data_IF_950302187031
#
_entry.id   IF_950302187031
#
_cell.length_a   1.000
_cell.length_b   1.000
_cell.length_c   1.000
_cell.angle_alpha   90.00
_cell.angle_beta   90.00
_cell.angle_gamma   90.00
#
_symmetry.space_group_name_H-M   'P 1'
#
loop_
_entity.id
_entity.type
_entity.pdbx_description
1 polymer ?
#
# COMPACT_ATOMS: atom_id res chain seq x y z
N UNK A 1 34.21 -20.07 -9.07
CA UNK A 1 33.42 -20.46 -7.65
C UNK A 1 32.93 -19.26 -7.84
N UNK A 2 31.70 -19.11 -8.31
CA UNK A 2 30.65 -18.02 -8.72
C UNK A 2 29.42 -18.44 -6.80
N UNK A 3 29.71 -17.32 -6.68
CA UNK A 3 29.05 -17.29 -5.09
C UNK A 3 27.20 -17.01 -5.60
N UNK A 4 27.01 -17.96 -5.37
CA UNK A 4 25.21 -18.29 -5.34
C UNK A 4 24.87 -17.62 -3.80
N UNK A 5 25.10 -16.08 -3.97
CA UNK A 5 24.26 -15.70 -2.66
C UNK A 5 22.90 -16.04 -2.68
N UNK A 6 22.34 -16.00 -1.38
CA UNK A 6 20.95 -16.55 -1.51
C UNK A 6 19.91 -15.31 -2.28
N UNK A 7 19.20 -16.36 -3.09
CA UNK A 7 18.29 -15.86 -4.09
C UNK A 7 17.08 -15.14 -3.41
N UNK A 8 17.44 -13.48 -3.42
CA UNK A 8 16.10 -12.96 -2.36
C UNK A 8 15.06 -12.62 -3.54
N UNK A 9 14.19 -13.77 -2.14
CA UNK A 9 12.72 -14.48 -2.71
C UNK A 9 12.25 -13.13 -2.71
N UNK A 10 11.94 -12.07 -3.48
CA UNK A 10 11.56 -10.67 -4.12
C UNK A 10 10.24 -11.20 -4.08
N UNK A 11 9.27 -10.85 -3.43
CA UNK A 11 7.68 -11.57 -3.30
C UNK A 11 7.17 -10.63 -4.59
N UNK A 12 6.41 -11.41 -5.55
CA UNK A 12 5.99 -10.60 -6.42
C UNK A 12 4.55 -10.16 -5.70
N UNK A 13 4.26 -9.32 -5.72
CA UNK A 13 3.18 -8.91 -4.69
C UNK A 13 2.35 -8.62 -6.17
N UNK A 14 1.30 -9.94 -6.17
CA UNK A 14 -0.17 -9.72 -7.39
C UNK A 14 -0.86 -8.23 -7.07
N UNK A 15 -1.52 -7.39 -7.66
CA UNK A 15 -2.30 -6.38 -7.40
C UNK A 15 -3.52 -6.81 -6.45
N UNK A 16 -4.45 -8.26 -6.57
CA UNK A 16 -4.76 -8.72 -5.60
C UNK A 16 -4.36 -8.81 -4.00
N UNK A 17 -2.96 -9.00 -3.79
CA UNK A 17 -2.77 -8.94 -2.82
C UNK A 17 -2.24 -7.37 -1.96
N UNK A 18 -1.96 -6.75 -2.73
CA UNK A 18 -1.81 -5.28 -2.80
C UNK A 18 -3.05 -4.41 -2.40
N UNK A 19 -4.20 -4.51 -2.96
CA UNK A 19 -5.43 -4.78 -2.86
C UNK A 19 -6.24 -4.99 -1.71
N UNK A 20 -5.77 -6.06 -0.91
CA UNK A 20 -6.06 -6.35 -0.01
C UNK A 20 -4.90 -5.96 1.41
N UNK A 21 -3.93 -5.79 1.33
CA UNK A 21 -2.96 -4.86 1.98
C UNK A 21 -3.23 -3.54 2.39
N UNK A 22 -4.05 -3.27 1.34
CA UNK A 22 -4.85 -1.10 1.42
C UNK A 22 -5.96 -1.84 2.16
N UNK A 23 -6.81 -2.49 1.92
CA UNK A 23 -8.30 -2.56 2.51
C UNK A 23 -7.76 -2.86 4.28
N UNK A 24 -6.88 -3.84 4.63
CA UNK A 24 -6.46 -3.82 5.87
C UNK A 24 -5.64 -2.61 6.54
N UNK A 25 -4.87 -1.92 5.74
CA UNK A 25 -4.20 -0.53 6.62
C UNK A 25 -5.19 0.26 6.40
N UNK A 26 -6.62 0.69 5.87
CA UNK A 26 -7.46 0.98 6.14
C UNK A 26 -8.29 0.95 7.32
N UNK A 27 -8.70 -0.27 7.43
CA UNK A 27 -9.23 -1.07 8.36
C UNK A 27 -8.79 -0.65 9.84
N UNK A 28 -7.48 -1.18 9.90
CA UNK A 28 -6.31 -1.04 11.11
C UNK A 28 -6.26 0.38 11.47
N UNK A 29 -6.10 1.08 10.36
CA UNK A 29 -6.26 2.77 10.41
C UNK A 29 -7.75 3.50 11.09
N UNK A 30 -8.33 2.75 10.90
CA UNK A 30 -9.93 2.84 11.65
C UNK A 30 -10.74 2.94 13.11
N UNK A 31 -9.15 1.67 13.80
CA UNK A 31 -9.49 1.06 14.72
C UNK A 31 -8.84 1.98 16.08
N UNK A 32 -9.37 3.12 16.78
CA UNK A 32 -9.15 3.47 18.16
C UNK A 32 -7.85 2.57 18.46
N UNK A 33 -6.86 3.93 18.95
CA UNK A 33 -6.19 3.11 19.85
C UNK A 33 -4.36 2.40 18.03
N UNK A 34 -5.20 1.90 17.17
CA UNK A 34 -4.11 1.10 16.56
C UNK A 34 -3.15 2.42 15.63
N UNK A 35 -3.61 3.62 15.14
CA UNK A 35 -2.68 4.80 14.89
C UNK A 35 -2.26 5.68 15.38
N UNK A 36 -0.85 6.12 15.69
CA UNK A 36 0.16 7.26 16.23
C UNK A 36 0.87 7.83 15.80
N UNK A 37 0.27 9.11 15.64
CA UNK A 37 1.18 10.43 14.60
C UNK A 37 1.48 10.28 13.04
N UNK A 38 0.38 9.68 12.36
CA UNK A 38 0.07 9.30 11.36
C UNK A 38 0.63 7.95 10.80
N UNK A 39 1.13 6.97 11.29
CA UNK A 39 1.57 6.01 11.36
C UNK A 39 0.84 4.54 11.96
N UNK A 40 0.90 3.14 11.20
CA UNK A 40 0.19 2.13 12.04
C UNK A 40 1.18 1.93 13.53
N UNK A 41 0.45 1.81 14.27
CA UNK A 41 1.39 1.09 15.44
C UNK A 41 1.37 -0.39 15.46
N UNK A 42 2.93 -1.12 15.59
CA UNK A 42 3.35 -2.26 15.97
C UNK A 42 2.01 -3.66 16.00
N UNK A 43 1.20 -3.30 17.17
CA UNK A 43 -0.22 -4.14 16.91
C UNK A 43 -0.95 -4.43 15.72
N UNK A 44 -0.98 -2.85 15.25
CA UNK A 44 -1.56 -3.62 13.64
C UNK A 44 -0.72 -3.88 12.36
N UNK A 45 0.15 -3.76 12.19
CA UNK A 45 1.18 -4.72 11.71
C UNK A 45 1.11 -5.89 11.87
N UNK A 46 1.30 -6.70 13.35
CA UNK A 46 1.07 -7.81 13.40
C UNK A 46 -0.68 -8.48 13.09
N UNK A 47 -1.27 -7.55 13.26
CA UNK A 47 -2.94 -7.60 13.11
C UNK A 47 -3.44 -8.15 11.34
N UNK A 48 -2.41 -7.04 10.51
CA UNK A 48 -2.06 -6.88 9.01
C UNK A 48 -1.51 -8.62 8.51
N UNK A 49 -0.40 -8.78 9.35
CA UNK A 49 0.22 -10.32 8.95
C UNK A 49 -0.21 -11.30 8.96
N UNK A 50 -1.10 -11.52 10.21
CA UNK A 50 -2.27 -12.20 10.62
C UNK A 50 -2.96 -12.81 9.34
N UNK A 51 -3.59 -11.69 8.92
CA UNK A 51 -4.58 -11.51 8.02
C UNK A 51 -3.97 -11.92 6.34
N UNK A 52 -2.98 -11.49 6.38
CA UNK A 52 -2.37 -11.35 4.74
C UNK A 52 -1.58 -13.48 5.25
N UNK A 53 -1.32 -14.04 6.02
CA UNK A 53 -0.78 -15.40 6.31
C UNK A 53 -1.91 -16.28 6.03
N UNK A 54 -3.48 -15.99 6.68
CA UNK A 54 -4.24 -16.82 6.91
C UNK A 54 -4.97 -16.65 4.94
N UNK A 55 -4.66 -15.36 4.44
CA UNK A 55 -5.20 -15.52 3.26
C UNK A 55 -4.26 -15.92 1.38
N UNK A 56 -2.89 -15.54 1.76
CA UNK A 56 -2.33 -16.13 1.25
C UNK A 56 -1.06 -16.77 1.48
N UNK A 57 -0.98 -16.91 2.72
CA UNK A 57 0.50 -17.99 2.86
C UNK A 57 1.59 -17.40 3.95
N UNK A 58 2.40 -18.19 5.14
CA UNK A 58 3.27 -17.73 5.54
C UNK A 58 4.11 -16.85 5.06
N UNK A 59 4.51 -16.63 3.75
CA UNK A 59 5.34 -15.90 3.19
C UNK A 59 5.35 -14.61 3.45
N UNK A 60 3.94 -14.08 3.67
CA UNK A 60 3.89 -12.18 4.01
C UNK A 60 3.82 -11.90 5.81
N UNK A 61 4.97 -12.07 6.07
CA UNK A 61 5.42 -11.46 7.36
C UNK A 61 5.17 -10.45 7.37
N UNK A 62 5.36 -9.43 8.31
CA UNK A 62 5.41 -8.26 8.89
C UNK A 62 6.37 -7.50 8.56
N UNK A 63 7.85 -7.84 8.26
CA UNK A 63 8.76 -6.99 7.82
C UNK A 63 8.87 -7.22 6.12
N UNK A 64 8.25 -8.24 5.43
CA UNK A 64 7.91 -8.12 3.96
C UNK A 64 7.05 -6.92 3.94
N UNK A 65 5.94 -6.92 4.59
CA UNK A 65 4.29 -5.91 4.57
C UNK A 65 5.48 -4.65 5.01
N UNK A 66 6.06 -4.39 6.27
CA UNK A 66 7.03 -3.28 5.73
C UNK A 66 7.85 -2.40 4.76
N UNK A 67 8.27 -3.82 4.16
CA UNK A 67 9.22 -2.79 3.21
C UNK A 67 8.56 -2.89 1.87
N UNK A 68 7.38 -3.46 1.84
CA UNK A 68 6.56 -3.50 0.80
C UNK A 68 6.05 -2.07 0.35
N UNK A 69 5.48 -1.04 1.55
CA UNK A 69 4.66 -0.11 2.41
C UNK A 69 6.03 0.88 1.79
N UNK A 70 7.78 0.74 1.98
CA UNK A 70 8.72 1.23 2.43
C UNK A 70 8.80 2.16 0.92
N UNK A 71 8.79 0.87 -0.39
CA UNK A 71 8.85 1.00 -1.50
C UNK A 71 7.28 1.76 -1.97
N UNK A 72 6.17 1.37 -1.75
CA UNK A 72 5.02 2.32 -2.11
C UNK A 72 4.66 3.45 -1.91
N UNK A 73 5.53 4.10 -0.69
CA UNK A 73 5.55 5.27 0.14
C UNK A 73 5.37 6.21 -0.72
N UNK A 74 6.80 6.87 -1.21
CA UNK A 74 6.25 7.22 -2.91
C UNK A 74 5.34 7.45 -3.40
N UNK A 75 4.95 6.41 -3.93
CA UNK A 75 3.99 6.13 -5.01
C UNK A 75 2.39 6.80 -4.22
N UNK A 76 2.46 6.08 -3.22
CA UNK A 76 1.19 6.81 -2.07
C UNK A 76 1.47 8.24 -2.39
N UNK A 77 2.54 9.07 -1.39
CA UNK A 77 2.55 10.33 -1.14
C UNK A 77 2.43 11.03 -2.67
N UNK A 78 2.50 10.82 -3.96
CA UNK A 78 2.25 11.33 -4.88
C UNK A 78 0.79 11.12 -5.30
N UNK A 79 0.45 9.89 -5.21
CA UNK A 79 -1.40 9.62 -5.39
C UNK A 79 -1.97 10.89 -4.17
N UNK A 80 -1.52 10.59 -3.35
CA UNK A 80 -2.08 11.64 -2.35
C UNK A 80 -1.91 12.96 -2.57
N UNK A 81 -0.69 13.69 -3.38
CA UNK A 81 -0.69 15.07 -3.40
C UNK A 81 -1.74 15.11 -5.04
N UNK A 82 -1.66 14.60 -5.62
CA UNK A 82 -2.79 14.26 -6.75
C UNK A 82 -3.85 14.51 -6.68
N UNK A 83 -4.84 13.79 -5.50
CA UNK A 83 -5.89 14.09 -5.09
C UNK A 83 -6.04 15.00 -4.26
N UNK A 84 -5.08 15.71 -3.62
CA UNK A 84 -5.66 16.96 -2.74
C UNK A 84 -5.34 18.09 -3.83
N UNK A 85 -5.18 17.96 -4.90
CA UNK A 85 -5.24 18.77 -6.09
C UNK A 85 -6.77 19.28 -6.56
N UNK A 86 -7.21 20.33 -6.91
CA UNK A 86 -8.69 20.58 -6.91
C UNK A 86 -8.97 20.27 -8.62
N UNK A 87 -10.00 19.34 -8.56
CA UNK A 87 -10.43 18.65 -9.26
C UNK A 87 -9.95 17.08 -9.90
N UNK A 88 -9.44 16.56 -8.75
CA UNK A 88 -8.75 15.02 -8.96
C UNK A 88 -9.53 14.46 -8.14
N UNK A 89 -10.47 13.20 -8.17
CA UNK A 89 -11.27 12.57 -7.56
C UNK A 89 -10.16 11.26 -7.72
N UNK A 90 -11.04 9.87 -6.45
CA UNK A 90 -10.72 8.75 -6.23
C UNK A 90 -11.70 7.95 -6.94
N UNK A 91 -11.65 7.01 -7.60
CA UNK A 91 -12.66 5.93 -8.12
C UNK A 91 -12.47 4.80 -7.67
N UNK A 92 -13.49 4.39 -6.06
CA UNK A 92 -13.45 3.47 -5.35
C UNK A 92 -13.73 2.23 -6.26
N UNK A 93 -14.12 2.23 -7.58
CA UNK A 93 -14.63 0.88 -8.41
C UNK A 93 -13.40 0.32 -8.90
N UNK A 94 -13.01 1.03 -9.87
CA UNK A 94 -11.75 0.92 -10.37
C UNK A 94 -10.47 1.51 -9.60
N UNK A 95 -10.53 1.34 -8.77
CA UNK A 95 -9.40 2.02 -7.98
C UNK A 95 -7.93 3.00 -8.36
N UNK A 96 -8.42 3.55 -9.23
CA UNK A 96 -7.79 4.89 -9.78
C UNK A 96 -8.37 6.00 -9.93
N UNK A 97 -7.56 7.02 -10.46
CA UNK A 97 -7.71 8.45 -9.78
C UNK A 97 -8.30 8.72 -10.97
N UNK A 98 -9.48 9.52 -10.51
CA UNK A 98 -10.30 9.71 -11.72
C UNK A 98 -10.66 11.68 -12.00
N UNK A 99 -9.92 11.66 -13.15
CA UNK A 99 -10.14 13.01 -13.18
C UNK A 99 -10.75 13.45 -14.76
N UNK A 100 -11.17 14.94 -14.72
CA UNK A 100 -11.18 15.21 -16.49
C UNK A 100 -10.03 15.62 -16.89
N UNK A 101 -10.18 14.81 -18.37
CA UNK A 101 -9.05 15.18 -19.32
C UNK A 101 -8.23 16.68 -18.92
N UNK A 102 -9.18 17.94 -18.94
CA UNK A 102 -9.13 18.71 -19.71
C UNK A 102 -7.84 20.02 -18.12
N UNK A 103 -8.15 18.99 -17.08
CA UNK A 103 -7.46 18.80 -15.13
C UNK A 103 -6.36 18.45 -15.36
N UNK A 104 -6.25 17.37 -15.95
CA UNK A 104 -5.15 16.22 -16.31
C UNK A 104 -4.18 17.02 -17.39
N UNK A 105 -4.64 17.59 -18.27
CA UNK A 105 -3.60 18.46 -19.23
C UNK A 105 -2.92 19.60 -18.52
N UNK A 106 -4.00 20.49 -17.77
CA UNK A 106 -3.22 21.63 -17.23
C UNK A 106 -2.46 20.83 -16.01
N UNK A 107 -2.61 20.47 -15.04
CA UNK A 107 -1.43 19.77 -14.09
C UNK A 107 -0.30 18.78 -14.54
N UNK A 108 0.38 18.96 -15.91
CA UNK A 108 0.93 17.80 -16.37
C UNK A 108 1.83 19.34 -17.15
N UNK A 109 1.25 20.06 -17.73
CA UNK A 109 2.14 21.35 -18.67
C UNK A 109 2.85 22.44 -17.39
#
# INVERSE_FOLDING_TARGET
>A
MEDNGPSRENLTWTEVQMNYLVQLLVEQSRIPGMKSGGDLKSKAYTAIEKSMMDRFGPEFSKDKVKNKLKYSKPNLTVMKEILNTSGFGYDPINKCIEVDPQVWNDYIE
#
